data_IF_728441504751
#
_entry.id   IF_728441504751
#
_cell.length_a   1.000
_cell.length_b   1.000
_cell.length_c   1.000
_cell.angle_alpha   90.00
_cell.angle_beta   90.00
_cell.angle_gamma   90.00
#
_symmetry.space_group_name_H-M   'P 1'
#
loop_
_entity.id
_entity.type
_entity.pdbx_description
1 polymer ?
#
# COMPACT_ATOMS: atom_id res chain seq x y z
N UNK A 1 42.69 -8.95 -72.69
CA UNK A 1 42.86 -8.02 -71.47
C UNK A 1 41.33 -7.37 -70.67
N UNK A 2 40.61 -6.66 -71.41
CA UNK A 2 39.61 -6.68 -70.24
C UNK A 2 38.67 -7.83 -69.68
N UNK A 3 39.15 -8.55 -70.40
CA UNK A 3 38.39 -9.92 -69.32
C UNK A 3 39.07 -10.36 -68.51
N UNK A 4 40.32 -10.57 -68.58
CA UNK A 4 40.93 -10.79 -67.45
C UNK A 4 41.04 -9.76 -66.23
N UNK A 5 41.27 -8.21 -66.43
CA UNK A 5 41.05 -7.31 -65.19
C UNK A 5 39.78 -7.41 -64.80
N UNK A 6 38.59 -7.64 -65.79
CA UNK A 6 37.09 -7.76 -64.77
C UNK A 6 37.46 -9.14 -63.62
N UNK A 7 38.01 -10.28 -64.17
CA UNK A 7 37.87 -11.72 -63.14
C UNK A 7 39.14 -11.42 -61.97
N UNK A 8 40.33 -10.31 -62.21
CA UNK A 8 41.29 -10.25 -61.41
C UNK A 8 39.98 -9.11 -59.95
N UNK A 9 39.21 -8.71 -60.73
CA UNK A 9 38.35 -7.73 -59.66
C UNK A 9 37.45 -8.32 -58.92
N UNK A 10 36.96 -9.42 -59.55
CA UNK A 10 35.54 -10.11 -59.17
C UNK A 10 37.16 -11.30 -57.58
N UNK A 11 37.47 -11.43 -58.53
CA UNK A 11 38.25 -12.37 -57.03
C UNK A 11 38.72 -11.24 -55.89
N UNK A 12 39.19 -10.11 -56.18
CA UNK A 12 39.85 -9.15 -54.68
C UNK A 12 38.70 -9.18 -54.00
N UNK A 13 37.48 -8.79 -54.89
CA UNK A 13 35.94 -8.75 -53.61
C UNK A 13 35.73 -9.64 -53.15
N UNK A 14 35.65 -11.04 -53.68
CA UNK A 14 35.86 -12.60 -53.18
C UNK A 14 36.72 -12.75 -51.85
N UNK A 15 37.47 -12.25 -52.14
CA UNK A 15 38.95 -12.38 -51.02
C UNK A 15 38.57 -11.41 -49.62
N UNK A 16 38.47 -9.90 -50.33
CA UNK A 16 37.65 -8.90 -49.13
C UNK A 16 36.64 -9.45 -48.26
N UNK A 17 35.84 -9.81 -48.98
CA UNK A 17 33.91 -10.57 -48.34
C UNK A 17 34.47 -12.25 -47.00
N UNK A 18 35.65 -12.54 -47.64
CA UNK A 18 35.85 -13.61 -47.02
C UNK A 18 36.92 -13.16 -45.66
N UNK A 19 37.48 -12.25 -45.90
CA UNK A 19 38.61 -11.71 -44.62
C UNK A 19 37.72 -10.80 -43.85
N UNK A 20 36.67 -9.92 -44.82
CA UNK A 20 35.58 -9.51 -43.33
C UNK A 20 34.76 -10.48 -42.45
N UNK A 21 34.67 -11.58 -43.34
CA UNK A 21 33.94 -12.92 -42.36
C UNK A 21 35.09 -13.79 -40.89
N UNK A 22 35.73 -14.03 -42.20
CA UNK A 22 36.88 -14.15 -40.99
C UNK A 22 37.47 -13.36 -39.95
N UNK A 23 37.57 -12.38 -39.69
CA UNK A 23 38.26 -11.18 -38.86
C UNK A 23 36.52 -10.78 -37.73
N UNK A 24 34.92 -11.19 -38.52
CA UNK A 24 34.13 -11.11 -37.47
C UNK A 24 33.69 -12.71 -36.84
N UNK A 25 34.17 -13.60 -37.31
CA UNK A 25 34.55 -14.77 -36.63
C UNK A 25 35.83 -14.96 -35.53
N UNK A 26 36.85 -14.30 -35.56
CA UNK A 26 37.78 -14.35 -34.81
C UNK A 26 37.51 -12.94 -33.59
N UNK A 27 36.99 -11.85 -34.04
CA UNK A 27 36.28 -11.05 -32.95
C UNK A 27 35.70 -11.71 -32.24
N UNK A 28 34.34 -12.74 -32.76
CA UNK A 28 33.39 -12.97 -31.84
C UNK A 28 34.45 -13.97 -31.16
N UNK A 29 35.74 -15.01 -31.54
CA UNK A 29 36.32 -16.02 -30.56
C UNK A 29 36.19 -14.86 -29.17
N UNK A 30 37.07 -13.88 -29.61
CA UNK A 30 38.25 -13.19 -28.59
C UNK A 30 37.18 -12.32 -27.40
N UNK A 31 35.36 -12.30 -28.03
CA UNK A 31 34.98 -11.84 -26.58
C UNK A 31 34.48 -12.54 -25.62
N UNK A 32 34.36 -14.00 -26.25
CA UNK A 32 33.73 -14.75 -25.59
C UNK A 32 34.98 -15.70 -24.92
N UNK A 33 36.55 -14.82 -24.95
CA UNK A 33 37.30 -15.45 -23.85
C UNK A 33 38.00 -14.26 -22.97
N UNK A 34 37.21 -13.30 -23.04
CA UNK A 34 37.46 -12.42 -22.06
C UNK A 34 36.22 -11.97 -21.06
N UNK A 35 35.45 -12.72 -21.33
CA UNK A 35 34.33 -12.81 -20.18
C UNK A 35 34.72 -14.43 -19.69
N UNK A 36 35.66 -13.97 -18.50
CA UNK A 36 36.51 -14.58 -17.61
C UNK A 36 35.13 -15.72 -16.78
N UNK A 37 36.16 -16.91 -16.85
CA UNK A 37 35.27 -18.01 -15.60
C UNK A 37 35.19 -17.30 -14.57
N UNK A 38 33.94 -16.63 -14.77
CA UNK A 38 33.39 -15.90 -13.16
C UNK A 38 32.66 -17.52 -12.92
N UNK A 39 32.86 -17.67 -11.91
CA UNK A 39 31.92 -19.36 -11.62
C UNK A 39 30.26 -18.65 -11.74
N UNK A 40 29.54 -19.10 -13.07
CA UNK A 40 28.29 -19.03 -13.09
C UNK A 40 27.68 -19.21 -11.87
N UNK A 41 26.91 -17.77 -11.57
CA UNK A 41 26.04 -18.35 -10.15
C UNK A 41 24.91 -19.04 -10.87
N UNK A 42 24.85 -19.98 -10.29
CA UNK A 42 22.80 -20.94 -10.60
C UNK A 42 22.24 -20.16 -10.03
N UNK A 43 21.49 -19.96 -11.35
CA UNK A 43 19.99 -19.41 -11.33
C UNK A 43 19.48 -19.60 -9.92
N UNK A 44 19.14 -20.78 -9.81
CA UNK A 44 18.18 -21.31 -8.09
C UNK A 44 18.69 -20.21 -7.26
N UNK A 45 20.08 -19.23 -6.97
CA UNK A 45 20.15 -19.09 -5.84
C UNK A 45 19.39 -17.38 -6.35
N UNK A 46 18.89 -17.26 -7.12
CA UNK A 46 18.60 -15.65 -7.02
C UNK A 46 17.37 -15.53 -6.65
N UNK A 47 16.53 -16.88 -6.01
CA UNK A 47 15.33 -17.43 -5.63
C UNK A 47 14.81 -17.58 -4.23
N UNK A 48 13.82 -17.52 -3.55
CA UNK A 48 12.87 -16.55 -3.86
C UNK A 48 13.45 -14.52 -3.88
N UNK A 49 12.48 -13.82 -4.52
CA UNK A 49 13.05 -12.59 -4.59
C UNK A 49 12.11 -11.59 -3.65
N UNK A 50 12.63 -11.12 -2.71
CA UNK A 50 12.35 -10.48 -1.55
C UNK A 50 12.17 -8.76 -1.67
N UNK A 51 12.99 -8.30 -2.66
CA UNK A 51 12.56 -6.73 -2.88
C UNK A 51 12.65 -6.31 -4.06
N UNK A 52 12.31 -5.35 -4.50
CA UNK A 52 11.96 -4.82 -6.10
C UNK A 52 13.02 -4.30 -6.50
N UNK A 53 14.24 -3.76 -5.83
CA UNK A 53 15.95 -3.78 -6.29
C UNK A 53 16.40 -5.38 -6.92
N UNK A 54 16.46 -6.52 -5.81
CA UNK A 54 16.63 -7.22 -6.40
C UNK A 54 16.01 -7.96 -7.44
N UNK A 55 14.67 -7.65 -7.66
CA UNK A 55 13.58 -7.76 -8.94
C UNK A 55 14.60 -7.04 -10.11
N UNK A 56 14.75 -5.67 -10.02
CA UNK A 56 15.21 -4.83 -11.23
C UNK A 56 16.59 -5.51 -11.72
N UNK A 57 17.24 -6.40 -10.46
CA UNK A 57 18.60 -6.78 -10.82
C UNK A 57 18.59 -8.71 -11.36
N UNK A 58 17.67 -8.88 -11.34
CA UNK A 58 17.43 -10.05 -11.90
C UNK A 58 16.78 -9.93 -13.45
N UNK A 59 16.10 -8.95 -13.46
CA UNK A 59 15.60 -8.48 -14.49
C UNK A 59 16.48 -7.91 -15.65
N UNK A 60 17.62 -7.43 -15.45
CA UNK A 60 18.65 -6.76 -15.80
C UNK A 60 19.90 -7.89 -16.12
N UNK A 61 20.44 -8.98 -14.68
CA UNK A 61 20.62 -10.01 -15.42
C UNK A 61 20.27 -10.77 -16.65
N UNK A 62 18.88 -11.54 -16.73
CA UNK A 62 17.99 -11.86 -17.65
C UNK A 62 18.09 -11.21 -19.04
N UNK A 63 18.59 -9.93 -19.10
CA UNK A 63 18.89 -9.07 -20.62
C UNK A 63 19.98 -8.91 -21.39
N UNK A 64 21.04 -10.06 -20.06
CA UNK A 64 22.46 -10.23 -20.90
C UNK A 64 21.93 -12.50 -21.28
N UNK A 65 22.90 -12.14 -22.69
CA UNK A 65 22.33 -13.36 -23.25
C UNK A 65 23.34 -14.79 -22.38
N UNK A 66 22.23 -15.79 -22.55
CA UNK A 66 22.44 -16.91 -21.65
C UNK A 66 21.85 -16.91 -20.18
N UNK A 67 21.80 -16.23 -19.61
CA UNK A 67 20.83 -16.38 -18.18
C UNK A 67 18.84 -16.79 -18.37
N UNK A 68 18.89 -16.30 -19.21
CA UNK A 68 17.35 -16.58 -19.83
C UNK A 68 17.36 -17.70 -19.98
N UNK A 69 17.92 -18.54 -21.09
CA UNK A 69 17.80 -20.30 -21.10
C UNK A 69 17.92 -20.82 -19.66
N UNK A 70 19.19 -19.94 -18.94
CA UNK A 70 19.34 -21.45 -17.76
C UNK A 70 18.21 -20.96 -16.64
N UNK A 71 17.45 -19.67 -16.84
CA UNK A 71 16.20 -19.35 -16.01
C UNK A 71 14.75 -19.84 -16.63
N UNK A 72 14.83 -20.56 -17.91
CA UNK A 72 13.63 -21.07 -18.70
C UNK A 72 14.00 -22.51 -17.96
N UNK A 73 15.21 -22.86 -18.15
CA UNK A 73 15.66 -24.59 -17.70
C UNK A 73 15.44 -24.59 -16.48
N UNK A 74 15.56 -23.57 -15.71
CA UNK A 74 15.31 -24.17 -14.44
C UNK A 74 13.82 -23.61 -13.93
N UNK A 75 13.01 -22.61 -14.03
CA UNK A 75 11.12 -22.91 -14.58
C UNK A 75 10.67 -24.74 -15.04
N UNK A 76 11.41 -25.05 -16.26
CA UNK A 76 11.23 -26.08 -16.66
C UNK A 76 11.39 -27.25 -15.65
N UNK A 77 12.43 -26.94 -14.86
CA UNK A 77 12.56 -28.47 -13.97
C UNK A 77 11.13 -28.31 -13.07
N UNK A 78 10.19 -26.94 -12.80
CA UNK A 78 9.62 -27.02 -11.79
C UNK A 78 8.44 -27.09 -12.73
N UNK A 79 8.26 -27.50 -13.99
CA UNK A 79 6.86 -27.48 -14.93
C UNK A 79 5.51 -28.55 -14.46
N UNK A 80 5.97 -29.15 -13.55
CA UNK A 80 5.19 -30.01 -12.83
C UNK A 80 4.06 -28.85 -12.67
N UNK A 81 4.18 -28.19 -11.65
CA UNK A 81 3.60 -27.01 -10.98
C UNK A 81 2.79 -26.22 -11.73
N UNK A 82 2.03 -25.44 -11.18
CA UNK A 82 0.78 -24.54 -12.14
C UNK A 82 1.60 -23.08 -11.97
N UNK A 83 1.33 -22.33 -12.79
CA UNK A 83 1.91 -21.02 -12.94
C UNK A 83 1.98 -20.43 -11.84
N UNK A 84 0.76 -20.55 -11.12
CA UNK A 84 1.07 -19.86 -9.46
C UNK A 84 2.39 -20.41 -8.62
N UNK A 85 2.28 -22.00 -8.49
CA UNK A 85 3.15 -22.38 -7.86
C UNK A 85 4.69 -22.19 -8.32
N UNK A 86 5.01 -21.73 -10.00
CA UNK A 86 6.13 -20.91 -10.55
C UNK A 86 6.26 -19.71 -9.97
N UNK A 87 5.08 -18.75 -9.93
CA UNK A 87 5.10 -17.51 -9.70
C UNK A 87 5.99 -17.36 -8.05
N UNK A 88 5.15 -18.42 -7.21
CA UNK A 88 5.81 -18.59 -5.72
C UNK A 88 6.89 -18.81 -5.78
N UNK A 89 7.43 -19.92 -6.47
CA UNK A 89 8.94 -20.28 -6.14
C UNK A 89 10.02 -18.85 -6.77
N UNK A 90 9.17 -17.69 -7.56
CA UNK A 90 10.05 -16.77 -7.58
C UNK A 90 9.91 -15.53 -7.04
N UNK A 91 8.98 -15.36 -6.30
CA UNK A 91 8.21 -13.84 -5.64
C UNK A 91 7.78 -13.91 -4.37
N UNK A 92 8.18 -13.76 -3.41
CA UNK A 92 7.79 -13.27 -2.36
C UNK A 92 6.59 -12.95 -2.06
N UNK A 93 5.72 -12.92 -1.24
CA UNK A 93 4.04 -12.74 -1.24
C UNK A 93 4.23 -10.91 -0.69
N UNK A 94 5.10 -10.57 -0.04
CA UNK A 94 5.31 -9.72 0.87
C UNK A 94 5.96 -8.23 -0.35
N UNK A 95 6.73 -8.93 -1.60
CA UNK A 95 7.07 -7.85 -2.51
C UNK A 95 6.25 -8.05 -3.37
N UNK A 96 5.22 -9.29 -3.78
CA UNK A 96 4.05 -8.94 -4.57
C UNK A 96 3.08 -7.91 -4.25
N UNK A 97 2.99 -7.73 -2.76
CA UNK A 97 2.07 -6.63 -2.03
C UNK A 97 1.84 -5.21 -2.82
N UNK A 98 3.18 -5.06 -3.06
CA UNK A 98 3.55 -3.58 -3.84
C UNK A 98 3.79 -3.67 -5.35
N UNK A 99 2.72 -5.32 -5.94
CA UNK A 99 2.61 -5.13 -7.65
C UNK A 99 1.72 -5.43 -8.13
N UNK A 100 1.17 -4.78 -8.96
CA UNK A 100 -0.47 -4.96 -9.65
C UNK A 100 0.69 -5.50 -11.33
N UNK A 101 -0.72 -5.60 -11.98
CA UNK A 101 -0.14 -6.04 -13.36
C UNK A 101 0.37 -4.67 -14.18
N UNK A 102 -0.31 -3.68 -14.15
CA UNK A 102 -0.07 -2.36 -14.67
C UNK A 102 -0.04 -1.16 -14.10
N UNK A 103 0.56 -1.04 -12.77
CA UNK A 103 0.85 0.04 -12.04
C UNK A 103 -0.12 0.51 -11.11
N UNK A 104 -1.48 0.29 -11.17
CA UNK A 104 -2.45 1.12 -11.02
C UNK A 104 -2.30 1.37 -9.65
N UNK A 105 -2.95 2.77 -8.86
CA UNK A 105 -2.75 2.89 -7.03
C UNK A 105 -1.69 2.94 -6.80
N UNK A 106 -0.93 3.78 -7.27
CA UNK A 106 0.64 3.74 -6.95
C UNK A 106 1.51 2.36 -6.77
N UNK A 107 1.24 0.98 -7.46
CA UNK A 107 1.71 0.26 -7.47
C UNK A 107 2.93 -0.27 -8.32
N UNK A 108 3.85 -0.78 -7.91
CA UNK A 108 4.79 -1.51 -9.42
C UNK A 108 4.41 -2.50 -10.49
N UNK A 109 4.16 -1.90 -11.52
CA UNK A 109 3.67 -2.63 -12.37
C UNK A 109 4.20 -3.77 -12.91
N UNK A 110 3.74 -4.99 -13.22
CA UNK A 110 4.83 -6.69 -12.61
C UNK A 110 5.08 -6.49 -14.11
N UNK A 111 4.20 -5.85 -14.96
CA UNK A 111 4.85 -5.79 -16.94
C UNK A 111 6.58 -5.17 -17.03
N UNK A 112 6.40 -4.57 -16.18
CA UNK A 112 7.86 -3.73 -16.06
C UNK A 112 9.34 -5.09 -16.28
N UNK A 113 8.77 -6.17 -15.75
CA UNK A 113 9.61 -6.96 -15.57
C UNK A 113 9.48 -8.06 -16.78
N UNK A 114 9.98 -7.72 -18.32
CA UNK A 114 9.35 -8.26 -19.13
C UNK A 114 10.25 -9.50 -19.50
N UNK A 115 11.77 -9.59 -19.48
CA UNK A 115 12.09 -10.87 -19.20
C UNK A 115 12.13 -11.79 -18.52
N UNK A 116 11.59 -11.67 -17.08
CA UNK A 116 11.00 -12.76 -16.19
C UNK A 116 9.80 -12.83 -17.06
N UNK A 117 9.21 -12.38 -17.35
CA UNK A 117 6.98 -12.47 -18.02
C UNK A 117 7.88 -13.21 -19.17
N UNK A 118 8.38 -12.84 -20.24
CA UNK A 118 8.44 -13.55 -20.79
C UNK A 118 9.30 -15.39 -20.95
N UNK A 119 10.23 -15.28 -20.22
CA UNK A 119 11.10 -16.72 -19.75
C UNK A 119 9.54 -17.45 -19.15
N UNK A 120 8.75 -16.72 -18.92
CA UNK A 120 7.64 -17.07 -17.71
C UNK A 120 6.45 -17.93 -18.82
N UNK A 121 5.99 -17.33 -19.85
CA UNK A 121 5.25 -17.39 -21.36
C UNK A 121 5.95 -18.45 -21.65
N UNK A 122 7.69 -18.43 -22.23
CA UNK A 122 7.99 -19.57 -23.03
C UNK A 122 7.59 -20.98 -22.10
N UNK A 123 7.86 -20.63 -20.94
CA UNK A 123 7.74 -22.44 -20.14
C UNK A 123 6.27 -22.81 -20.64
N UNK A 124 4.91 -21.37 -20.30
CA UNK A 124 4.12 -21.77 -20.25
C UNK A 124 3.43 -22.08 -21.88
N UNK A 125 3.64 -21.91 -22.63
CA UNK A 125 3.47 -21.75 -23.64
C UNK A 125 2.08 -22.27 -24.23
N UNK A 126 2.36 -23.27 -23.56
CA UNK A 126 -0.11 -24.10 -23.92
C UNK A 126 -0.79 -23.01 -23.51
N UNK A 127 -0.78 -22.20 -22.93
CA UNK A 127 -1.39 -21.05 -22.65
C UNK A 127 -1.70 -20.10 -23.34
N UNK A 128 -3.00 -19.56 -23.23
CA UNK A 128 -3.47 -18.41 -24.42
C UNK A 128 -2.97 -17.36 -23.47
N UNK A 129 -2.40 -16.54 -24.03
CA UNK A 129 -2.20 -14.83 -23.89
C UNK A 129 -3.22 -14.46 -22.33
N UNK A 130 -4.28 -14.86 -23.10
CA UNK A 130 -5.75 -14.44 -22.14
C UNK A 130 -5.63 -14.89 -20.80
N UNK A 131 -5.56 -16.28 -20.53
CA UNK A 131 -5.05 -17.12 -19.50
C UNK A 131 -4.24 -16.71 -18.76
N UNK A 132 -3.08 -16.57 -19.62
CA UNK A 132 -1.95 -16.10 -18.84
C UNK A 132 -1.45 -15.26 -18.12
N UNK A 133 -2.41 -14.37 -18.81
CA UNK A 133 -2.43 -12.70 -17.59
C UNK A 133 -3.69 -13.21 -16.63
N UNK A 134 -4.57 -13.98 -17.10
CA UNK A 134 -5.64 -14.15 -16.12
C UNK A 134 -5.02 -14.61 -14.61
N UNK A 135 -4.29 -15.79 -15.27
CA UNK A 135 -3.45 -16.51 -13.93
C UNK A 135 -2.46 -15.43 -13.51
N UNK A 136 -1.76 -14.78 -13.75
CA UNK A 136 -1.05 -14.16 -13.09
C UNK A 136 -1.34 -13.34 -12.08
N UNK A 137 -2.96 -12.12 -12.94
CA UNK A 137 -3.54 -11.10 -12.16
C UNK A 137 -4.03 -11.87 -10.72
N UNK A 138 -4.76 -13.51 -10.94
CA UNK A 138 -4.67 -14.49 -9.93
C UNK A 138 -4.29 -14.34 -8.96
N UNK A 139 -3.11 -14.96 -9.46
CA UNK A 139 -2.12 -15.22 -8.30
C UNK A 139 -1.69 -14.08 -7.33
N UNK A 140 -1.67 -12.56 -8.21
CA UNK A 140 -1.17 -11.34 -7.57
C UNK A 140 -2.27 -11.11 -6.59
N UNK A 141 -3.69 -11.11 -6.73
CA UNK A 141 -4.89 -11.38 -5.52
C UNK A 141 -4.62 -11.97 -4.40
N UNK A 142 -4.19 -13.11 -4.91
CA UNK A 142 -3.86 -14.50 -3.57
C UNK A 142 -3.08 -13.50 -2.33
N UNK A 143 -2.07 -13.38 -3.56
CA UNK A 143 -0.57 -12.80 -2.30
C UNK A 143 -1.20 -11.46 -1.75
N UNK A 144 -1.42 -10.60 -2.20
CA UNK A 144 -2.64 -9.45 -0.96
C UNK A 144 -3.87 -10.52 -0.39
N UNK A 145 -4.06 -11.23 -0.81
CA UNK A 145 -5.06 -11.90 0.45
C UNK A 145 -4.41 -12.40 1.19
N UNK A 146 -3.41 -13.17 1.04
CA UNK A 146 -1.87 -13.57 2.57
C UNK A 146 -1.95 -12.46 3.24
N UNK A 147 -1.28 -11.74 2.65
CA UNK A 147 -0.51 -10.69 3.19
C UNK A 147 -1.47 -10.04 4.36
N UNK A 148 -3.19 -9.43 3.54
CA UNK A 148 -4.02 -9.13 4.51
C UNK A 148 -3.97 -9.92 5.49
N UNK A 149 -4.35 -11.17 5.57
CA UNK A 149 -4.52 -12.52 6.49
C UNK A 149 -3.67 -12.63 7.83
N UNK A 150 -2.01 -12.45 7.19
CA UNK A 150 -1.42 -12.05 7.58
C UNK A 150 -1.27 -11.16 8.73
N UNK A 151 -1.78 -9.72 8.35
CA UNK A 151 -1.78 -8.41 8.99
C UNK A 151 -2.94 -8.63 9.90
N UNK A 152 -3.78 -9.50 9.80
CA UNK A 152 -5.72 -9.47 10.52
C UNK A 152 -4.86 -10.50 11.42
N UNK A 153 -4.33 -11.36 11.48
CA UNK A 153 -3.56 -12.48 12.61
C UNK A 153 -2.41 -11.66 13.42
N UNK A 154 -1.78 -11.14 12.76
CA UNK A 154 -0.71 -10.35 13.74
C UNK A 154 -1.56 -9.27 14.80
N UNK A 155 -2.57 -8.56 14.33
CA UNK A 155 -3.16 -7.90 15.05
C UNK A 155 -4.49 -8.45 16.42
N UNK A 156 -4.82 -9.15 15.90
CA UNK A 156 -5.08 -10.58 16.90
C UNK A 156 -4.59 -11.06 17.82
N UNK A 157 -3.00 -11.07 17.47
CA UNK A 157 -2.41 -12.12 18.43
C UNK A 157 -1.68 -10.67 19.36
N UNK A 158 -1.41 -9.69 18.88
CA UNK A 158 -1.41 -8.42 19.43
C UNK A 158 -1.96 -7.69 20.29
N UNK A 159 -3.74 -8.03 20.35
CA UNK A 159 -4.51 -7.64 20.83
C UNK A 159 -4.95 -8.70 22.14
N UNK A 160 -4.89 -9.88 21.96
CA UNK A 160 -4.90 -11.17 22.75
C UNK A 160 -3.56 -11.05 23.64
N UNK A 161 -2.39 -11.23 23.36
CA UNK A 161 -1.41 -10.64 24.57
C UNK A 161 -1.77 -9.18 25.25
N UNK A 162 -2.15 -8.40 24.64
CA UNK A 162 -2.52 -6.84 25.68
C UNK A 162 -3.42 -7.31 26.94
N UNK A 163 -4.32 -8.27 26.77
CA UNK A 163 -5.47 -8.63 27.36
C UNK A 163 -4.64 -9.28 29.07
N UNK A 164 -3.44 -10.16 28.58
CA UNK A 164 -2.97 -11.13 29.20
C UNK A 164 -2.19 -9.59 30.32
N UNK A 165 -1.40 -9.01 29.91
CA UNK A 165 -0.60 -8.36 30.45
C UNK A 165 -1.78 -7.39 31.67
N UNK A 166 -2.56 -7.11 30.98
CA UNK A 166 -3.50 -6.23 32.51
C UNK A 166 -4.02 -6.99 33.24
N UNK A 167 -4.26 -8.42 33.03
CA UNK A 167 -4.26 -9.43 34.19
C UNK A 167 -3.62 -9.29 35.24
N UNK A 168 -2.24 -9.50 34.66
CA UNK A 168 -0.78 -9.57 35.39
C UNK A 168 -0.40 -8.71 36.63
N UNK A 169 -1.17 -7.33 35.97
CA UNK A 169 -0.65 -5.92 37.01
C UNK A 169 -2.20 -5.70 37.99
N UNK A 170 -2.98 -6.50 37.99
CA UNK A 170 -4.34 -6.89 38.80
C UNK A 170 -4.14 -7.58 40.42
N UNK A 171 -3.37 -8.83 39.77
CA UNK A 171 -2.94 -9.87 40.51
C UNK A 171 -1.92 -9.94 41.53
N UNK A 172 -0.99 -8.92 41.22
CA UNK A 172 0.17 -8.62 42.14
C UNK A 172 -0.16 -7.00 43.26
N UNK A 173 -1.39 -6.68 43.30
CA UNK A 173 -1.87 -5.91 44.06
C UNK A 173 -2.18 -6.50 45.45
N UNK A 174 -0.81 -6.88 46.22
CA UNK A 174 -0.17 -7.10 47.41
C UNK A 174 -0.35 -5.74 48.06
N UNK A 175 -1.37 -5.79 49.27
CA UNK A 175 -1.60 -3.90 49.58
C UNK A 175 -0.11 -3.87 50.17
N UNK A 176 -0.18 -2.53 49.56
CA UNK A 176 1.27 -1.98 50.25
C UNK A 176 1.51 -2.04 51.60
N UNK A 177 2.41 -2.65 52.37
CA UNK A 177 2.11 -3.01 53.62
C UNK A 177 2.39 -1.23 54.09
N UNK A 178 1.20 -1.78 55.23
CA UNK A 178 1.24 0.00 56.09
C UNK A 178 2.46 0.30 56.57
N UNK A 179 2.91 1.00 56.28
CA UNK A 179 4.49 1.61 56.32
C UNK A 179 3.37 2.38 58.10
N UNK A 180 3.78 1.57 59.47
CA UNK A 180 3.38 2.36 60.41
C UNK A 180 4.52 3.50 60.32
N UNK A 181 4.04 4.87 60.96
CA UNK A 181 4.85 6.20 60.51
C UNK A 181 6.18 5.85 62.07
N UNK A 182 6.85 5.43 61.53
CA UNK A 182 8.23 4.84 62.55
C UNK A 182 8.74 6.92 62.66
N UNK A 183 8.14 6.88 64.00
CA UNK A 183 8.71 8.23 64.89
C UNK A 183 10.02 7.99 64.38
N UNK A 184 10.41 8.87 63.72
CA UNK A 184 12.05 9.10 63.93
C UNK A 184 12.43 10.16 64.85
N UNK A 185 13.05 9.59 66.13
CA UNK A 185 13.72 10.24 66.93
C UNK A 185 15.12 10.59 66.58
N UNK A 186 15.04 11.86 67.22
CA UNK A 186 16.59 13.04 66.43
C UNK A 186 17.55 12.52 67.60
N UNK A 187 18.07 11.95 67.75
CA UNK A 187 19.42 11.61 68.51
C UNK A 187 20.63 12.03 67.58
N UNK A 188 21.23 13.43 68.10
CA UNK A 188 22.26 14.25 67.81
C UNK A 188 23.68 13.68 68.37
N UNK A 189 24.56 13.30 68.04
CA UNK A 189 26.45 12.77 67.99
C UNK A 189 26.83 13.70 67.79
N UNK A 190 27.31 14.80 68.03
CA UNK A 190 28.91 15.14 67.40
C UNK A 190 30.32 14.05 67.27
N UNK A 191 31.11 14.67 66.22
CA UNK A 191 32.38 14.71 66.36
C UNK A 191 32.69 13.65 65.28
N UNK A 192 33.63 14.33 64.44
CA UNK A 192 34.77 15.18 64.68
C UNK A 192 35.82 15.60 63.06
N UNK A 193 36.14 16.26 62.77
CA UNK A 193 37.24 16.30 62.10
C UNK A 193 37.32 15.81 60.27
N UNK A 194 37.98 16.52 59.42
CA UNK A 194 38.66 17.79 58.90
C UNK A 194 39.28 17.84 57.90
N UNK A 195 39.14 18.43 56.97
CA UNK A 195 40.16 18.84 55.90
C UNK A 195 39.37 19.76 54.36
N UNK A 196 40.18 20.77 54.71
CA UNK A 196 40.51 22.06 53.43
C UNK A 196 39.87 21.33 51.94
N UNK A 197 38.88 22.55 51.21
CA UNK A 197 39.80 23.73 50.29
C UNK A 197 38.22 24.33 49.89
N UNK A 198 38.37 25.65 49.92
CA UNK A 198 38.66 26.86 49.22
C UNK A 198 37.18 26.96 47.90
N UNK A 199 37.48 28.29 48.18
CA UNK A 199 36.34 29.54 47.33
C UNK A 199 34.64 29.27 47.35
N UNK A 200 33.90 30.60 48.22
CA UNK A 200 34.12 31.59 47.68
C UNK A 200 32.79 31.70 46.57
N UNK A 201 31.52 32.29 46.93
CA UNK A 201 31.09 33.32 47.63
C UNK A 201 29.36 33.09 47.54
N UNK A 202 28.64 33.19 48.31
CA UNK A 202 28.05 34.08 49.39
C UNK A 202 27.37 35.04 48.33
N UNK A 203 26.09 35.99 48.26
CA UNK A 203 25.01 35.58 49.74
C UNK A 203 23.78 36.06 48.53
N UNK A 204 22.37 36.02 48.94
CA UNK A 204 22.07 36.93 49.61
C UNK A 204 20.29 36.46 49.83
N UNK A 205 20.05 36.74 50.66
CA UNK A 205 18.46 35.73 51.11
C UNK A 205 17.00 37.14 50.84
N UNK A 206 16.09 37.00 50.53
CA UNK A 206 15.21 37.89 50.82
C UNK A 206 13.86 36.94 50.90
N UNK A 207 13.31 37.11 51.50
CA UNK A 207 12.06 36.02 51.64
C UNK A 207 10.98 37.41 51.48
N UNK A 208 9.88 36.64 50.92
CA UNK A 208 8.19 36.57 51.08
C UNK A 208 7.47 38.44 51.25
N UNK A 209 6.86 38.86 50.23
CA UNK A 209 4.77 38.44 50.76
C UNK A 209 4.35 37.56 49.47
N UNK A 210 2.82 37.49 49.81
CA UNK A 210 1.37 37.42 48.97
C UNK A 210 1.31 38.35 48.40
N UNK A 211 1.43 38.27 47.12
CA UNK A 211 -0.40 39.15 46.17
C UNK A 211 -0.02 39.08 44.70
N UNK A 212 -1.54 39.01 43.66
CA UNK A 212 -1.84 39.04 42.69
C UNK A 212 -1.95 39.01 41.72
N UNK A 213 -2.27 38.21 40.71
CA UNK A 213 -2.30 38.37 39.31
C UNK A 213 -1.89 39.15 38.54
N UNK A 214 -0.48 38.91 38.24
CA UNK A 214 -0.73 39.01 36.27
C UNK A 214 0.20 38.44 35.21
N UNK A 215 -0.05 37.38 34.39
CA UNK A 215 0.15 38.19 33.00
C UNK A 215 1.57 37.11 33.19
N UNK A 216 1.64 35.94 32.36
CA UNK A 216 2.88 35.16 31.91
C UNK A 216 2.81 35.37 30.11
N UNK A 217 3.31 36.34 29.69
CA UNK A 217 3.96 36.63 28.43
C UNK A 217 4.71 35.58 27.92
N UNK A 218 4.27 34.28 27.64
CA UNK A 218 5.45 33.39 26.95
C UNK A 218 5.50 33.64 25.86
N UNK A 219 6.30 34.51 25.20
CA UNK A 219 6.61 34.47 23.81
C UNK A 219 7.13 33.13 22.91
N UNK A 220 5.81 32.49 22.40
CA UNK A 220 6.46 31.10 21.69
C UNK A 220 6.91 31.92 20.42
N UNK A 221 8.07 31.65 19.85
CA UNK A 221 8.26 32.29 18.23
C UNK A 221 7.79 31.25 17.42
N UNK A 222 6.46 31.60 17.00
CA UNK A 222 6.01 30.75 15.98
C UNK A 222 6.46 31.15 14.32
N UNK A 223 6.82 30.37 13.99
CA UNK A 223 7.55 30.33 12.70
C UNK A 223 6.29 30.98 11.68
N UNK A 224 6.06 31.77 10.46
CA UNK A 224 5.14 32.18 9.51
C UNK A 224 4.20 31.05 8.81
N UNK A 225 4.56 30.01 8.89
CA UNK A 225 3.80 29.33 7.60
C UNK A 225 2.58 28.95 8.18
N UNK A 226 2.12 29.11 9.08
CA UNK A 226 0.48 28.58 9.15
C UNK A 226 -0.35 29.23 9.10
N UNK A 227 -0.61 30.73 8.58
CA UNK A 227 -1.80 31.24 7.94
C UNK A 227 -2.41 30.99 7.09
N UNK A 228 -1.66 30.85 6.04
CA UNK A 228 -2.15 30.15 4.82
C UNK A 228 -2.65 28.83 4.29
N UNK A 229 -1.99 27.82 5.25
CA UNK A 229 -2.47 26.50 5.16
C UNK A 229 -3.92 26.43 5.82
N UNK A 230 -4.31 26.77 6.98
CA UNK A 230 -5.58 27.25 7.42
C UNK A 230 -6.60 27.61 6.84
N UNK A 231 -6.65 28.53 6.20
CA UNK A 231 -7.58 29.18 5.19
C UNK A 231 -7.98 28.52 3.69
N UNK A 232 -6.78 27.50 3.08
CA UNK A 232 -7.61 26.95 2.35
C UNK A 232 -8.49 25.64 3.09
N UNK A 233 -7.94 25.40 4.32
CA UNK A 233 -8.44 24.13 5.00
C UNK A 233 -10.51 24.88 5.28
N UNK A 234 -10.91 25.64 5.89
CA UNK A 234 -11.88 26.15 6.26
C UNK A 234 -12.97 26.00 4.69
N UNK A 235 -12.25 26.56 3.81
CA UNK A 235 -12.75 27.09 2.29
C UNK A 235 -13.42 25.27 1.63
N UNK A 236 -12.23 24.42 2.11
CA UNK A 236 -13.14 22.69 1.88
C UNK A 236 -14.09 22.52 2.16
N UNK A 237 -13.82 22.74 4.15
CA UNK A 237 -15.50 22.20 4.48
C UNK A 237 -16.55 22.98 4.39
N UNK A 238 -16.60 24.53 4.10
CA UNK A 238 -17.73 24.90 3.50
C UNK A 238 -18.69 24.15 2.47
N UNK A 239 -17.30 23.64 1.78
CA UNK A 239 -18.07 22.87 0.76
C UNK A 239 -18.59 21.23 0.39
N UNK A 240 -18.24 20.63 1.64
CA UNK A 240 -19.16 19.47 1.54
C UNK A 240 -20.47 19.51 0.97
N UNK A 241 -21.70 20.31 2.01
CA UNK A 241 -22.59 19.75 1.32
C UNK A 241 -22.88 19.91 -0.37
N UNK A 242 -22.04 20.80 -0.56
CA UNK A 242 -22.30 21.21 -2.61
C UNK A 242 -21.69 19.19 -3.01
N UNK A 243 -20.68 18.60 -2.48
CA UNK A 243 -20.29 17.82 -3.10
C UNK A 243 -21.51 16.11 -3.46
N UNK A 244 -22.80 16.32 -2.62
CA UNK A 244 -23.56 15.12 -2.31
C UNK A 244 -24.39 16.06 -3.73
N UNK A 245 -24.70 15.14 -4.40
CA UNK A 245 -24.82 13.43 -4.45
C UNK A 245 -23.34 13.45 -5.48
N UNK A 246 -22.91 12.38 -4.95
CA UNK A 246 -21.75 11.77 -5.41
C UNK A 246 -22.08 11.37 -7.38
N UNK A 247 -21.80 11.89 -8.28
CA UNK A 247 -21.60 11.35 -10.07
C UNK A 247 -20.90 10.20 -10.38
N UNK A 248 -19.26 10.89 -10.23
CA UNK A 248 -18.18 9.93 -10.92
C UNK A 248 -17.43 9.83 -9.79
N UNK A 249 -17.00 8.61 -10.51
CA UNK A 249 -15.96 7.95 -9.72
C UNK A 249 -14.73 8.91 -9.39
N UNK A 250 -14.02 10.04 -9.97
CA UNK A 250 -13.26 10.77 -9.40
C UNK A 250 -13.54 11.49 -8.49
N UNK A 251 -14.96 11.81 -8.18
CA UNK A 251 -15.53 12.76 -7.21
C UNK A 251 -15.47 11.88 -5.85
N UNK A 252 -15.76 10.82 -6.29
CA UNK A 252 -15.99 9.84 -4.76
C UNK A 252 -14.14 9.75 -4.39
N UNK A 253 -13.20 9.14 -5.34
CA UNK A 253 -12.30 8.94 -5.09
C UNK A 253 -11.37 10.36 -4.22
N UNK A 254 -11.80 11.68 -4.94
CA UNK A 254 -11.37 12.81 -4.19
C UNK A 254 -11.84 12.83 -2.83
N UNK A 255 -12.81 12.50 -2.68
CA UNK A 255 -13.66 12.78 -1.07
C UNK A 255 -13.01 11.80 -0.16
N UNK A 256 -12.77 10.09 -1.22
CA UNK A 256 -12.43 9.62 -0.31
C UNK A 256 -11.06 9.96 -0.11
N UNK A 257 -9.52 10.67 -0.83
CA UNK A 257 -8.70 11.03 -0.51
C UNK A 257 -8.83 11.99 0.73
N UNK A 258 -9.74 12.77 0.78
CA UNK A 258 -9.67 13.86 1.94
C UNK A 258 -10.11 13.04 2.93
N UNK A 259 -11.06 12.00 2.98
CA UNK A 259 -11.40 11.50 4.56
C UNK A 259 -10.62 11.11 5.19
N UNK A 260 -9.02 10.88 4.54
CA UNK A 260 -7.67 10.32 5.46
C UNK A 260 -7.55 11.61 6.66
N UNK A 261 -7.89 12.79 5.78
CA UNK A 261 -7.89 13.84 7.16
C UNK A 261 -8.92 13.61 8.40
N UNK A 262 -8.30 13.92 9.76
CA UNK A 262 -9.39 13.36 10.66
C UNK A 262 -10.18 14.39 10.96
N UNK A 263 -9.98 15.65 10.64
CA UNK A 263 -10.52 17.09 10.65
C UNK A 263 -11.80 17.14 9.71
N UNK A 264 -11.50 16.53 8.42
CA UNK A 264 -12.17 16.24 7.32
C UNK A 264 -12.96 15.63 7.61
N UNK A 265 -12.41 14.45 7.80
CA UNK A 265 -13.77 13.43 8.21
C UNK A 265 -14.97 13.28 9.02
N UNK A 266 -14.05 14.31 10.20
CA UNK A 266 -15.35 14.55 11.55
C UNK A 266 -16.58 15.35 10.70
N UNK A 267 -16.22 16.39 10.02
CA UNK A 267 -17.35 17.73 9.51
C UNK A 267 -17.91 16.31 8.24
N UNK A 268 -17.50 15.54 7.49
CA UNK A 268 -18.12 14.89 6.40
C UNK A 268 -18.93 13.69 7.75
N UNK A 269 -18.81 13.50 8.75
CA UNK A 269 -19.81 12.33 9.83
C UNK A 269 -20.87 13.55 10.32
N UNK A 270 -20.36 14.92 10.64
CA UNK A 270 -21.55 15.50 10.81
C UNK A 270 -22.78 15.90 10.18
N UNK A 271 -22.18 16.16 8.60
CA UNK A 271 -23.12 16.85 7.50
C UNK A 271 -23.95 15.14 7.29
N UNK A 272 -23.36 14.12 7.54
CA UNK A 272 -24.07 13.03 7.17
C UNK A 272 -25.31 12.70 8.63
N UNK A 273 -24.83 13.37 9.52
CA UNK A 273 -25.67 12.45 11.01
C UNK A 273 -26.84 13.69 10.43
N UNK A 274 -26.82 15.24 9.72
CA UNK A 274 -27.55 15.81 9.41
C UNK A 274 -28.66 15.38 8.56
N UNK A 275 -27.82 14.65 7.49
CA UNK A 275 -28.65 14.31 6.55
C UNK A 275 -29.59 12.99 6.89
N UNK A 276 -28.91 12.16 7.86
CA UNK A 276 -30.15 11.35 8.71
C UNK A 276 -30.97 11.88 9.37
N UNK A 277 -30.92 12.57 9.94
CA UNK A 277 -31.50 13.49 10.93
C UNK A 277 -33.05 14.13 9.72
N UNK A 278 -32.65 14.08 8.36
CA UNK A 278 -34.02 14.30 7.55
C UNK A 278 -34.44 12.96 7.20
N UNK A 279 -33.58 12.41 6.83
CA UNK A 279 -33.60 11.37 5.65
C UNK A 279 -34.61 9.84 6.81
N UNK A 280 -34.10 9.99 7.58
CA UNK A 280 -34.64 8.51 8.90
C UNK A 280 -34.04 7.31 8.67
N UNK A 281 -33.78 6.81 7.65
CA UNK A 281 -33.18 5.83 7.25
C UNK A 281 -31.51 5.61 6.26
N UNK A 282 -30.99 4.36 6.31
CA UNK A 282 -29.54 4.50 5.33
C UNK A 282 -30.48 4.60 4.16
N UNK A 283 -31.16 3.79 3.38
CA UNK A 283 -31.60 3.75 1.89
C UNK A 283 -31.42 5.63 1.73
N UNK A 284 -32.47 6.30 1.96
CA UNK A 284 -32.85 7.81 1.96
C UNK A 284 -31.40 8.76 1.95
N UNK A 285 -30.74 7.92 3.13
CA UNK A 285 -29.53 9.06 3.28
C UNK A 285 -28.38 8.50 2.11
N UNK A 286 -28.17 7.05 1.59
CA UNK A 286 -27.50 6.57 0.69
C UNK A 286 -27.79 7.17 -0.57
N UNK A 287 -28.86 7.44 -1.14
CA UNK A 287 -29.69 8.28 -2.59
C UNK A 287 -29.33 9.61 -2.68
N UNK A 288 -29.21 10.35 -1.17
CA UNK A 288 -28.62 11.78 -1.53
C UNK A 288 -27.29 11.78 -1.27
N UNK A 289 -26.27 10.58 -1.17
CA UNK A 289 -24.70 10.64 -1.10
C UNK A 289 -24.25 10.35 -2.91
N UNK A 290 -25.24 9.11 -3.13
CA UNK A 290 -24.43 8.45 -4.60
C UNK A 290 -25.66 8.20 -5.52
N UNK A 291 -25.46 8.46 -6.50
CA UNK A 291 -26.20 8.78 -7.26
C UNK A 291 -26.41 7.04 -8.05
N UNK A 292 -27.48 6.72 -8.69
CA UNK A 292 -27.92 5.23 -8.96
C UNK A 292 -26.60 4.82 -10.16
N UNK A 293 -26.60 6.04 -11.23
CA UNK A 293 -25.65 5.92 -11.98
C UNK A 293 -23.81 5.32 -11.25
N UNK A 294 -23.34 6.10 -10.77
CA UNK A 294 -22.57 5.73 -9.64
C UNK A 294 -22.18 4.49 -8.98
N UNK A 295 -23.49 3.72 -8.47
CA UNK A 295 -24.03 2.77 -7.31
C UNK A 295 -23.64 1.58 -8.75
N UNK A 296 -23.74 1.57 -10.13
CA UNK A 296 -24.04 0.33 -10.53
C UNK A 296 -22.54 -0.49 -11.18
N UNK A 297 -22.08 0.61 -10.91
CA UNK A 297 -20.48 0.17 -10.46
C UNK A 297 -19.28 -0.39 -9.48
N UNK A 298 -20.64 -0.56 -8.75
CA UNK A 298 -20.20 -0.73 -7.04
C UNK A 298 -20.92 -2.35 -7.24
N UNK A 299 -20.59 -2.84 -5.91
CA UNK A 299 -21.00 -4.02 -5.37
C UNK A 299 -20.69 -4.11 -3.98
N UNK A 300 -21.66 -5.09 -3.26
CA UNK A 300 -21.77 -5.10 -1.96
C UNK A 300 -19.90 -5.52 -1.44
N UNK A 301 -19.71 -6.67 -2.37
CA UNK A 301 -18.30 -7.27 -1.68
C UNK A 301 -16.94 -7.44 -2.63
N UNK A 302 -16.94 -6.63 -3.56
CA UNK A 302 -16.08 -6.67 -4.97
C UNK A 302 -15.73 -7.60 -6.01
N UNK A 303 -17.35 -8.89 -5.80
CA UNK A 303 -16.85 -10.12 -6.57
C UNK A 303 -17.41 -9.60 -8.07
N UNK A 304 -17.28 -10.55 -9.24
CA UNK A 304 -17.36 -10.11 -10.37
C UNK A 304 -16.68 -9.21 -11.17
N UNK A 305 -15.15 -8.23 -10.10
CA UNK A 305 -14.59 -7.32 -10.95
C UNK A 305 -15.26 -5.84 -10.71
N UNK A 306 -16.27 -6.10 -9.89
CA UNK A 306 -17.11 -4.58 -9.45
C UNK A 306 -16.43 -4.15 -8.41
N UNK A 307 -16.29 -2.80 -8.06
CA UNK A 307 -15.62 -1.85 -7.10
C UNK A 307 -16.50 -2.64 -5.55
N UNK A 308 -16.27 -2.50 -4.46
CA UNK A 308 -16.41 -3.17 -3.22
C UNK A 308 -16.88 -1.77 -2.85
N UNK A 309 -18.18 -1.71 -2.32
CA UNK A 309 -19.04 -0.17 -1.75
C UNK A 309 -17.70 -0.40 -0.34
N UNK A 310 -18.15 -1.47 0.63
CA UNK A 310 -18.04 -1.48 1.74
C UNK A 310 -16.37 -1.10 2.38
N UNK A 311 -15.55 -1.39 1.21
CA UNK A 311 -14.19 -1.03 1.61
C UNK A 311 -14.12 0.55 1.30
N UNK A 312 -14.88 1.26 0.87
CA UNK A 312 -14.76 2.98 1.23
C UNK A 312 -15.12 3.45 2.66
N UNK A 313 -13.72 4.33 2.64
CA UNK A 313 -13.76 5.03 4.23
C UNK A 313 -14.81 5.60 4.61
N UNK A 314 -15.70 6.27 3.33
CA UNK A 314 -17.26 7.21 3.33
C UNK A 314 -18.34 6.15 3.68
N UNK A 315 -17.97 5.14 3.53
CA UNK A 315 -19.05 4.08 3.95
C UNK A 315 -18.79 3.46 5.47
N UNK A 316 -17.91 3.04 5.67
CA UNK A 316 -17.21 1.99 6.54
C UNK A 316 -16.90 2.53 8.10
N UNK A 317 -16.42 4.24 8.06
CA UNK A 317 -15.94 4.84 8.76
C UNK A 317 -17.34 6.51 9.12
N UNK A 318 -17.39 6.67 8.32
CA UNK A 318 -18.16 8.05 8.03
C UNK A 318 -19.51 7.28 8.40
N UNK A 319 -20.02 6.91 7.20
CA UNK A 319 -21.86 6.28 7.26
C UNK A 319 -21.97 5.89 8.45
N UNK A 320 -21.25 4.84 8.87
CA UNK A 320 -21.47 3.55 9.57
C UNK A 320 -21.52 4.55 11.27
N UNK A 321 -20.46 5.79 11.34
CA UNK A 321 -20.70 6.20 12.45
C UNK A 321 -21.86 7.16 12.58
N UNK A 322 -22.35 7.78 11.39
CA UNK A 322 -23.68 8.26 11.56
C UNK A 322 -24.60 7.59 11.88
N UNK A 323 -24.47 6.52 12.06
CA UNK A 323 -25.87 5.54 12.44
C UNK A 323 -25.44 4.35 13.34
N UNK A 324 -24.84 5.35 14.51
CA UNK A 324 -23.96 4.27 15.78
C UNK A 324 -25.29 4.24 16.61
N UNK A 325 -26.39 4.18 15.95
CA UNK A 325 -28.17 3.87 16.65
C UNK A 325 -28.44 2.65 15.91
N UNK A 326 -27.80 1.51 15.02
CA UNK A 326 -28.45 0.73 14.94
C UNK A 326 -27.10 -0.26 14.97
N UNK A 327 -27.13 -1.67 14.92
CA UNK A 327 -25.88 -2.40 15.07
C UNK A 327 -25.20 -2.38 13.37
N UNK A 328 -23.93 -2.98 13.25
CA UNK A 328 -23.54 -2.80 12.28
C UNK A 328 -23.73 -3.88 11.87
N UNK A 329 -24.38 -5.12 11.67
CA UNK A 329 -24.65 -5.91 10.45
C UNK A 329 -25.83 -6.01 10.34
N UNK A 330 -27.27 -4.37 10.76
CA UNK A 330 -28.50 -4.14 10.08
C UNK A 330 -28.20 -2.91 9.28
N UNK A 331 -26.98 -2.13 9.93
CA UNK A 331 -26.57 -1.36 9.20
C UNK A 331 -25.85 -1.69 7.64
N UNK A 332 -25.15 -2.80 7.59
CA UNK A 332 -24.74 -3.60 6.47
C UNK A 332 -25.73 -4.30 5.51
N UNK A 333 -26.61 -4.48 6.30
CA UNK A 333 -27.91 -5.21 5.39
C UNK A 333 -28.70 -4.21 4.72
N UNK A 334 -28.53 -3.23 5.41
CA UNK A 334 -29.48 -1.81 4.78
C UNK A 334 -28.37 -1.29 3.48
N UNK A 335 -27.40 -1.54 3.56
CA UNK A 335 -26.39 -0.96 2.67
C UNK A 335 -26.12 -1.92 1.42
N UNK A 336 -26.61 -2.90 1.53
CA UNK A 336 -26.63 -4.50 0.33
C UNK A 336 -28.04 -3.97 0.03
N UNK A 337 -29.03 -4.04 0.60
CA UNK A 337 -30.47 -3.54 0.13
C UNK A 337 -30.43 -2.46 -0.93
N UNK A 338 -30.10 -1.40 -0.57
CA UNK A 338 -29.80 -0.15 -1.05
C UNK A 338 -28.97 -0.54 -2.61
N UNK A 339 -28.15 -1.07 -2.52
CA UNK A 339 -26.83 -1.56 -3.53
C UNK A 339 -28.32 -1.98 -4.44
N UNK A 340 -28.66 -3.15 -4.42
CA UNK A 340 -29.34 -4.07 -4.86
C UNK A 340 -30.66 -3.06 -5.44
N UNK A 341 -31.27 -2.54 -4.78
CA UNK A 341 -32.33 -1.38 -5.08
C UNK A 341 -32.07 -0.50 -6.45
N UNK A 342 -31.08 -0.27 -6.13
CA UNK A 342 -30.04 0.91 -7.23
C UNK A 342 -29.96 0.24 -8.42
N UNK A 343 -29.39 -1.24 -8.61
CA UNK A 343 -29.22 -1.79 -9.58
C UNK A 343 -30.51 -2.26 -10.34
N UNK A 344 -31.16 -2.74 -9.57
CA UNK A 344 -32.84 -2.79 -10.26
C UNK A 344 -33.18 -1.72 -11.13
N UNK A 345 -33.28 -0.43 -10.08
CA UNK A 345 -33.90 0.78 -10.73
C UNK A 345 -33.31 1.19 -12.17
N UNK A 346 -31.82 1.11 -11.85
CA UNK A 346 -30.88 1.38 -13.32
C UNK A 346 -31.71 0.32 -14.37
N UNK A 347 -31.40 -1.00 -14.14
CA UNK A 347 -32.09 -1.84 -15.30
C UNK A 347 -33.23 -1.43 -16.09
N UNK A 348 -34.07 -1.37 -15.25
CA UNK A 348 -35.82 -0.69 -15.21
C UNK A 348 -35.43 0.80 -16.12
N UNK A 349 -35.12 1.49 -15.62
CA UNK A 349 -34.77 2.66 -16.45
C UNK A 349 -34.46 2.27 -18.07
N UNK A 350 -33.37 1.65 -17.95
CA UNK A 350 -32.83 0.91 -19.22
C UNK A 350 -33.48 -0.14 -20.09
N UNK A 351 -34.26 -0.73 -19.45
CA UNK A 351 -35.26 -1.24 -20.35
C UNK A 351 -36.73 -0.51 -20.90
N UNK A 352 -36.78 0.24 -20.26
CA UNK A 352 -37.90 1.67 -21.01
C UNK A 352 -37.34 2.26 -21.59
N UNK A 353 -36.35 2.96 -21.92
CA UNK A 353 -35.14 3.62 -22.86
C UNK A 353 -35.47 2.79 -24.30
N UNK A 354 -35.52 1.41 -24.28
CA UNK A 354 -34.99 0.43 -25.01
C UNK A 354 -36.23 0.29 -25.99
N UNK A 355 -37.51 0.47 -25.13
CA UNK A 355 -39.18 -0.11 -25.54
C UNK A 355 -39.35 1.66 -26.55
N UNK A 356 -38.71 2.51 -25.38
CA UNK A 356 -39.82 4.02 -26.41
C UNK A 356 -38.93 4.63 -27.44
N UNK A 357 -37.52 3.49 -28.08
CA UNK A 357 -36.62 3.82 -29.05
C UNK A 357 -36.88 2.48 -30.34
N UNK A 358 -37.96 1.97 -30.19
CA UNK A 358 -39.22 1.01 -31.14
C UNK A 358 -40.40 1.25 -31.91
N UNK A 359 -40.75 2.60 -31.26
CA UNK A 359 -42.12 3.12 -31.27
C UNK A 359 -41.61 3.89 -32.23
#
# INVERSE_FOLDING_TARGET
MKAILHNMMSLQRLMNANLKNVKRATQKKKIKKQQGTESRESVASWFPILTAEEAQTVEDKLKIDGYSEDFVRYLRRNKDKSLNDALRAIFDDDLMENYNLDGRLGKLPLLKLNSIINCLREVYSDKTNLDFFKAIRRYICLCHNRCTQKRYTNRKKLRDCSFEFQNLTYENCVDPPEIEPTKMQHENEMAGEKDESDSEETLSCGSIPNLSEKSFDRATSCSPKSIEQENSYTAKIKEIPFLFPLITQDQLLKLEENILDTVYSNQVCEHLKELKAKSGNVDGVMRKIFTDELITKYNFDGLHGGNCIRDLNLVSDCLLNAFSDISRAEFLTNVRSYIALSHSRTESRRKRTKNNTKS
#
